data_IF_948266780899
#
_entry.id   IF_948266780899
#
_cell.length_a   1.000
_cell.length_b   1.000
_cell.length_c   1.000
_cell.angle_alpha   90.00
_cell.angle_beta   90.00
_cell.angle_gamma   90.00
#
_symmetry.space_group_name_H-M   'P 1'
#
loop_
_entity.id
_entity.type
_entity.pdbx_description
1 polymer ?
#
# COMPACT_ATOMS: atom_id res chain seq x y z
N UNK A 1 -50.03 27.09 -16.14
CA UNK A 1 -50.77 27.17 -17.22
C UNK A 1 -49.62 27.91 -18.11
N UNK A 2 -48.88 27.30 -18.91
CA UNK A 2 -49.24 26.68 -20.09
C UNK A 2 -48.97 28.03 -21.41
N UNK A 3 -47.29 28.06 -21.31
CA UNK A 3 -46.67 28.34 -22.99
C UNK A 3 -47.68 28.71 -24.04
N UNK A 4 -46.97 29.59 -25.08
CA UNK A 4 -46.56 29.70 -26.25
C UNK A 4 -46.22 31.16 -27.20
N UNK A 5 -44.88 30.85 -27.78
CA UNK A 5 -44.60 30.52 -28.60
C UNK A 5 -43.66 31.56 -29.77
N UNK A 6 -42.39 30.91 -29.80
CA UNK A 6 -41.93 31.06 -31.65
C UNK A 6 -41.13 32.63 -31.34
N UNK A 7 -40.20 32.89 -32.30
CA UNK A 7 -39.14 32.15 -33.33
C UNK A 7 -37.79 32.41 -33.27
N UNK A 8 -36.27 31.76 -33.44
CA UNK A 8 -36.09 30.82 -34.14
C UNK A 8 -34.81 31.21 -35.13
N UNK A 9 -33.60 31.19 -35.40
CA UNK A 9 -33.14 31.31 -36.49
C UNK A 9 -31.87 33.13 -37.00
N UNK A 10 -30.64 32.56 -37.06
CA UNK A 10 -29.65 31.75 -37.87
C UNK A 10 -28.03 31.94 -37.18
N UNK A 11 -27.39 31.18 -37.13
CA UNK A 11 -26.55 30.59 -38.12
C UNK A 11 -25.86 30.61 -39.17
N UNK A 12 -24.45 30.40 -38.88
CA UNK A 12 -22.95 30.43 -39.66
C UNK A 12 -22.80 31.29 -41.04
N UNK A 13 -21.52 30.89 -41.06
CA UNK A 13 -20.40 31.96 -41.74
C UNK A 13 -18.99 32.83 -41.32
N UNK A 14 -17.98 32.28 -40.99
CA UNK A 14 -17.11 31.58 -42.39
C UNK A 14 -15.74 31.38 -41.78
N UNK A 15 -15.06 30.20 -41.87
CA UNK A 15 -13.58 29.81 -42.25
C UNK A 15 -12.45 30.72 -43.13
N UNK A 16 -11.00 30.76 -42.86
CA UNK A 16 -10.44 31.05 -44.03
C UNK A 16 -9.31 32.49 -43.82
N UNK A 17 -8.37 32.17 -43.45
CA UNK A 17 -6.88 32.25 -43.50
C UNK A 17 -6.11 33.27 -44.24
N UNK A 18 -5.31 34.25 -44.44
CA UNK A 18 -4.07 34.66 -44.66
C UNK A 18 -3.02 34.88 -43.85
N UNK A 19 -1.63 34.21 -44.20
CA UNK A 19 -0.04 34.49 -43.85
C UNK A 19 0.25 35.84 -43.95
N UNK A 20 1.00 36.60 -43.24
CA UNK A 20 2.26 37.48 -43.47
C UNK A 20 3.42 37.36 -42.23
N UNK A 21 4.65 37.15 -42.24
CA UNK A 21 5.62 37.90 -41.61
C UNK A 21 5.58 38.14 -40.49
N UNK A 22 7.04 37.65 -39.57
CA UNK A 22 8.24 37.30 -39.53
C UNK A 22 8.94 38.14 -39.09
N UNK A 23 9.78 37.92 -37.97
CA UNK A 23 10.77 38.48 -37.61
C UNK A 23 11.36 37.63 -36.08
N UNK A 24 12.42 36.85 -36.22
CA UNK A 24 12.77 36.45 -34.92
C UNK A 24 13.58 37.02 -33.99
N UNK A 25 13.60 36.71 -32.55
CA UNK A 25 15.09 37.58 -31.75
C UNK A 25 15.55 36.62 -30.92
N UNK A 26 17.07 36.18 -31.08
CA UNK A 26 17.96 35.81 -30.60
C UNK A 26 17.99 35.05 -29.36
N UNK A 27 18.44 33.68 -29.35
CA UNK A 27 19.29 32.74 -28.17
C UNK A 27 19.81 34.17 -26.96
N UNK A 28 19.09 33.01 -25.99
CA UNK A 28 20.27 33.36 -25.03
C UNK A 28 20.13 32.40 -23.95
N UNK A 29 21.11 31.78 -24.41
CA UNK A 29 21.99 30.23 -23.37
C UNK A 29 21.70 30.40 -21.72
N UNK A 30 20.89 29.50 -21.30
CA UNK A 30 21.25 28.91 -19.76
C UNK A 30 21.00 27.84 -19.65
N UNK A 31 21.48 26.93 -19.38
CA UNK A 31 21.11 25.69 -18.61
C UNK A 31 21.17 24.30 -18.77
N UNK A 32 21.38 23.37 -19.66
CA UNK A 32 21.46 22.08 -19.71
C UNK A 32 20.48 21.47 -18.03
N UNK A 33 19.41 21.53 -17.90
CA UNK A 33 18.95 20.70 -17.13
C UNK A 33 18.33 19.79 -17.99
N UNK A 34 19.42 18.58 -17.87
CA UNK A 34 18.95 17.22 -18.07
C UNK A 34 17.75 16.64 -16.88
N UNK A 35 16.43 16.49 -17.20
CA UNK A 35 15.46 16.20 -17.06
C UNK A 35 15.74 14.82 -16.25
N UNK A 36 16.17 13.81 -15.84
CA UNK A 36 16.33 12.67 -15.72
C UNK A 36 15.16 12.19 -15.97
N UNK A 37 15.68 11.28 -17.00
CA UNK A 37 14.10 10.14 -17.97
C UNK A 37 13.73 9.41 -16.30
N UNK A 38 12.53 9.33 -16.08
CA UNK A 38 11.85 8.34 -15.02
C UNK A 38 11.40 7.04 -16.34
N UNK A 39 12.85 5.66 -15.56
CA UNK A 39 12.15 4.85 -16.11
C UNK A 39 11.16 4.26 -16.37
N UNK A 40 10.86 4.27 -17.36
CA UNK A 40 9.58 3.27 -18.00
C UNK A 40 8.96 2.05 -17.31
N UNK A 41 9.08 2.16 -15.88
CA UNK A 41 8.34 1.24 -15.48
C UNK A 41 6.71 0.93 -16.08
N UNK A 42 6.23 -0.34 -16.45
CA UNK A 42 5.13 -0.98 -17.10
C UNK A 42 4.11 -0.02 -15.88
N UNK A 43 3.76 0.91 -16.45
CA UNK A 43 2.37 1.18 -16.12
C UNK A 43 1.58 1.06 -17.04
N UNK A 44 1.41 -0.63 -17.03
CA UNK A 44 0.10 -1.11 -17.99
C UNK A 44 -1.55 -0.15 -17.32
N UNK A 45 -2.46 0.25 -18.16
CA UNK A 45 -3.31 1.03 -17.91
C UNK A 45 -4.00 0.06 -16.90
N UNK A 46 -4.54 0.99 -15.78
CA UNK A 46 -5.30 0.54 -14.59
C UNK A 46 -6.38 -0.17 -15.09
N UNK A 47 -6.08 -1.48 -15.94
CA UNK A 47 -7.48 -2.59 -15.67
C UNK A 47 -7.85 -3.17 -14.43
N UNK A 48 -8.75 -2.70 -13.78
CA UNK A 48 -9.14 -3.18 -13.10
C UNK A 48 -10.30 -4.55 -14.00
N UNK A 49 -9.82 -5.81 -13.20
CA UNK A 49 -10.55 -7.14 -14.21
C UNK A 49 -11.97 -6.97 -13.44
N UNK A 50 -12.94 -7.30 -14.88
CA UNK A 50 -14.36 -7.76 -14.42
C UNK A 50 -14.44 -8.68 -13.39
N UNK A 51 -13.77 -9.77 -13.69
CA UNK A 51 -13.36 -10.70 -12.17
C UNK A 51 -11.98 -11.27 -12.26
N UNK A 52 -11.46 -12.00 -11.44
CA UNK A 52 -10.27 -12.52 -10.91
C UNK A 52 -10.01 -13.63 -11.53
N UNK A 53 -10.92 -13.88 -12.79
CA UNK A 53 -10.67 -15.32 -13.75
C UNK A 53 -9.46 -15.41 -14.46
N UNK A 54 -8.63 -16.05 -14.37
CA UNK A 54 -7.41 -15.99 -15.90
C UNK A 54 -7.95 -16.14 -17.19
N UNK A 55 -8.64 -17.16 -17.27
CA UNK A 55 -9.30 -17.95 -18.34
C UNK A 55 -8.23 -18.91 -18.72
N UNK A 56 -7.30 -19.13 -18.37
CA UNK A 56 -5.89 -20.00 -18.63
C UNK A 56 -6.60 -21.27 -18.02
N UNK A 57 -6.04 -22.69 -18.47
CA UNK A 57 -6.18 -23.52 -18.28
C UNK A 57 -5.08 -24.23 -17.71
N UNK A 58 -4.99 -24.56 -16.48
CA UNK A 58 -3.56 -24.87 -15.70
C UNK A 58 -3.16 -26.09 -16.60
N UNK A 59 -1.36 -26.34 -16.90
CA UNK A 59 -0.84 -27.35 -17.13
C UNK A 59 -1.18 -28.48 -16.30
N UNK A 60 -0.86 -29.58 -16.43
CA UNK A 60 -0.99 -30.59 -15.52
C UNK A 60 0.41 -30.95 -14.38
N UNK A 61 1.66 -30.04 -14.79
CA UNK A 61 2.59 -29.91 -14.43
C UNK A 61 2.64 -28.67 -13.48
N UNK A 62 1.46 -27.65 -13.40
CA UNK A 62 1.43 -26.11 -12.87
C UNK A 62 2.08 -26.10 -11.23
N UNK A 63 3.42 -25.81 -11.27
CA UNK A 63 3.89 -25.22 -9.87
C UNK A 63 2.64 -24.23 -9.20
N UNK A 64 2.13 -24.36 -8.04
CA UNK A 64 1.66 -23.66 -7.15
C UNK A 64 2.43 -23.02 -5.90
N UNK A 65 2.41 -21.83 -5.90
CA UNK A 65 3.08 -20.50 -4.78
C UNK A 65 1.92 -21.38 -3.41
N UNK A 66 2.31 -21.23 -2.36
CA UNK A 66 1.76 -20.76 -1.05
C UNK A 66 1.63 -19.02 -1.15
N UNK A 67 0.71 -18.34 -1.45
CA UNK A 67 0.62 -16.90 -0.84
C UNK A 67 -0.27 -16.84 0.60
N UNK A 68 0.19 -16.56 1.28
CA UNK A 68 -0.05 -15.96 3.10
C UNK A 68 -0.04 -14.39 3.30
N UNK A 69 -1.43 -14.41 3.59
CA UNK A 69 -2.01 -12.98 3.85
C UNK A 69 -2.42 -12.58 5.00
N UNK A 70 -3.05 -11.37 5.22
CA UNK A 70 -3.76 -10.81 6.29
C UNK A 70 -5.65 -10.98 5.70
N UNK A 71 -6.06 -10.14 6.55
CA UNK A 71 -7.75 -9.97 5.69
C UNK A 71 -8.25 -8.90 5.02
N UNK A 72 -7.16 -8.20 4.44
CA UNK A 72 -7.45 -6.59 4.15
C UNK A 72 -7.83 -6.72 2.44
N UNK A 73 -9.60 -6.27 2.21
CA UNK A 73 -9.59 -6.29 1.28
C UNK A 73 -9.12 -6.10 0.10
N UNK A 74 -8.32 -5.24 0.35
CA UNK A 74 -7.72 -4.70 -0.83
C UNK A 74 -6.25 -5.48 -0.98
N UNK A 75 -6.03 -5.81 -0.71
CA UNK A 75 -4.74 -6.71 -0.41
C UNK A 75 -4.98 -8.02 -0.91
N UNK A 76 -6.15 -8.41 -0.66
CA UNK A 76 -6.61 -9.85 -0.64
C UNK A 76 -7.05 -10.10 -2.54
N UNK A 77 -7.69 -8.81 -3.27
CA UNK A 77 -7.65 -8.90 -4.27
C UNK A 77 -6.35 -7.96 -5.16
N UNK A 78 -5.60 -7.17 -4.70
CA UNK A 78 -4.37 -7.39 -5.07
C UNK A 78 -3.97 -8.97 -5.06
N UNK A 79 -3.80 -9.73 -4.25
CA UNK A 79 -3.30 -11.29 -4.21
C UNK A 79 -3.92 -11.88 -5.77
N UNK A 80 -4.88 -12.26 -5.45
CA UNK A 80 -6.39 -12.64 -6.40
C UNK A 80 -5.99 -12.11 -8.14
N UNK A 81 -5.17 -10.80 -8.15
CA UNK A 81 -4.86 -9.60 -9.69
C UNK A 81 -3.58 -10.54 -9.73
N UNK A 82 -2.05 -10.98 -8.73
CA UNK A 82 -1.62 -11.36 -8.83
C UNK A 82 -1.54 -13.48 -9.55
N UNK A 83 -2.96 -13.82 -8.85
CA UNK A 83 -2.84 -14.94 -9.10
C UNK A 83 -3.31 -15.11 -10.75
N UNK A 84 -4.11 -14.19 -11.20
CA UNK A 84 -4.56 -14.09 -12.26
C UNK A 84 -3.69 -13.53 -13.29
N UNK A 85 -2.68 -12.80 -13.37
CA UNK A 85 -1.54 -12.32 -13.77
C UNK A 85 -0.44 -13.44 -14.22
N UNK A 86 -0.11 -13.75 -13.33
CA UNK A 86 0.86 -15.01 -12.59
C UNK A 86 0.53 -16.11 -13.63
N UNK A 87 -0.84 -17.06 -13.76
CA UNK A 87 -1.41 -17.64 -14.52
C UNK A 87 -1.45 -17.22 -16.07
N UNK A 88 -1.68 -16.27 -16.67
CA UNK A 88 -1.65 -15.79 -18.03
C UNK A 88 -0.50 -15.54 -18.27
N UNK A 89 0.21 -14.46 -17.81
CA UNK A 89 1.64 -14.86 -18.01
C UNK A 89 3.07 -16.19 -18.14
N UNK A 90 2.34 -17.10 -17.04
CA UNK A 90 3.19 -18.22 -17.69
C UNK A 90 2.45 -19.32 -18.08
N UNK A 91 0.99 -18.67 -19.37
CA UNK A 91 0.70 -20.05 -19.89
C UNK A 91 0.46 -21.15 -18.80
N UNK A 92 -0.17 -20.92 -17.91
CA UNK A 92 -0.66 -22.05 -16.82
C UNK A 92 0.10 -22.73 -16.37
N UNK A 93 1.66 -22.11 -16.19
CA UNK A 93 2.86 -23.35 -15.69
C UNK A 93 3.14 -22.54 -14.37
N UNK A 94 2.37 -21.83 -13.95
CA UNK A 94 2.35 -21.13 -12.80
C UNK A 94 1.39 -20.46 -11.94
N UNK A 95 0.78 -20.93 -11.08
CA UNK A 95 -0.65 -20.32 -10.30
C UNK A 95 0.10 -20.15 -8.50
N UNK A 96 -0.59 -19.75 -7.66
CA UNK A 96 -0.53 -19.55 -6.17
C UNK A 96 -2.02 -19.80 -5.89
N UNK A 97 -2.11 -20.54 -4.59
CA UNK A 97 -3.08 -21.10 -3.63
C UNK A 97 -2.97 -19.67 -2.69
N UNK A 98 -4.31 -19.12 -2.79
CA UNK A 98 -4.16 -17.92 -1.46
C UNK A 98 -4.87 -18.27 0.05
N UNK A 99 -3.83 -17.92 0.88
CA UNK A 99 -4.29 -18.22 2.09
C UNK A 99 -4.79 -17.20 2.82
N UNK A 100 -5.97 -16.49 3.56
CA UNK A 100 -6.45 -15.16 3.67
C UNK A 100 -6.59 -15.01 4.99
N UNK A 101 -6.69 -13.97 5.82
CA UNK A 101 -7.39 -13.92 7.22
C UNK A 101 -6.52 -14.40 8.62
N UNK A 102 -4.99 -14.31 7.99
CA UNK A 102 -4.30 -15.30 9.19
C UNK A 102 -3.91 -16.51 9.46
N UNK A 103 -4.92 -16.99 8.98
CA UNK A 103 -4.96 -18.45 8.99
C UNK A 103 -4.24 -19.58 9.07
N UNK A 104 -3.26 -19.21 9.04
CA UNK A 104 -1.49 -19.96 8.33
C UNK A 104 -0.64 -19.37 9.75
N UNK A 105 -0.89 -18.17 10.37
CA UNK A 105 -0.47 -17.63 11.51
C UNK A 105 -0.07 -16.30 11.77
N UNK A 106 0.09 -15.34 12.94
CA UNK A 106 0.75 -14.30 12.51
C UNK A 106 1.42 -13.86 11.09
N UNK A 107 1.85 -12.43 10.89
CA UNK A 107 2.76 -11.94 9.91
C UNK A 107 4.20 -12.49 10.12
N UNK A 108 4.26 -12.71 11.81
CA UNK A 108 6.23 -12.87 11.95
C UNK A 108 6.44 -14.51 11.78
N UNK A 109 5.21 -15.01 12.61
CA UNK A 109 5.69 -16.48 12.02
C UNK A 109 5.50 -17.18 10.93
N UNK A 110 4.50 -16.34 10.05
CA UNK A 110 4.68 -16.05 8.67
C UNK A 110 6.15 -15.79 7.56
N UNK A 111 6.77 -14.81 7.94
CA UNK A 111 7.78 -14.49 7.65
C UNK A 111 8.95 -15.44 7.89
N UNK A 112 8.99 -15.95 9.29
CA UNK A 112 9.81 -17.02 9.58
C UNK A 112 9.82 -18.65 8.62
N UNK A 113 8.35 -18.87 8.89
CA UNK A 113 7.76 -20.07 8.01
C UNK A 113 8.08 -19.69 6.18
N UNK A 114 8.38 -18.31 5.68
CA UNK A 114 8.87 -18.16 4.76
C UNK A 114 10.51 -18.28 4.01
N UNK A 115 11.06 -18.43 5.28
CA UNK A 115 13.01 -18.23 5.31
C UNK A 115 13.06 -19.55 5.23
N UNK A 116 12.18 -21.00 6.14
CA UNK A 116 12.51 -21.82 5.94
C UNK A 116 11.76 -22.87 4.76
N UNK A 117 10.98 -22.04 3.88
CA UNK A 117 10.32 -22.46 2.75
C UNK A 117 8.62 -23.38 3.19
N UNK A 118 8.63 -22.81 4.14
CA UNK A 118 6.69 -23.95 4.28
C UNK A 118 6.02 -23.04 3.18
N UNK A 119 6.13 -21.42 2.99
CA UNK A 119 5.22 -20.62 2.56
C UNK A 119 6.18 -19.95 1.37
N UNK A 120 5.85 -19.59 -0.05
CA UNK A 120 6.43 -19.06 -0.93
C UNK A 120 6.59 -17.49 -0.90
N UNK A 121 5.12 -16.59 -0.58
CA UNK A 121 5.04 -16.04 -1.10
C UNK A 121 4.06 -15.64 0.55
N UNK A 122 4.75 -14.26 0.69
CA UNK A 122 4.12 -13.48 2.39
C UNK A 122 4.10 -12.51 2.03
N UNK A 123 2.65 -11.46 2.46
CA UNK A 123 2.59 -10.15 2.40
C UNK A 123 2.13 -9.52 4.32
N UNK A 124 3.42 -9.11 4.62
CA UNK A 124 3.52 -8.61 5.96
C UNK A 124 3.86 -6.88 6.21
N UNK A 125 3.44 -6.36 7.39
CA UNK A 125 3.79 -5.31 7.06
C UNK A 125 5.30 -4.50 7.66
N UNK A 126 5.72 -3.74 7.19
CA UNK A 126 6.96 -3.10 7.54
C UNK A 126 7.90 -3.45 8.77
N UNK A 127 6.67 -2.83 9.64
CA UNK A 127 7.09 -3.36 11.58
C UNK A 127 7.57 -4.63 11.54
N UNK A 128 7.00 -5.69 11.02
CA UNK A 128 6.96 -6.70 11.24
C UNK A 128 8.09 -7.16 10.27
N UNK A 129 8.29 -6.96 9.40
CA UNK A 129 9.54 -6.87 8.19
C UNK A 129 10.70 -6.53 9.16
N UNK A 130 10.96 -5.68 9.60
CA UNK A 130 11.78 -4.39 10.45
C UNK A 130 12.61 -5.77 11.75
N UNK A 131 11.88 -6.43 12.47
CA UNK A 131 12.42 -7.37 13.17
C UNK A 131 13.23 -7.91 12.07
N UNK A 132 13.60 -8.29 11.21
CA UNK A 132 14.46 -9.19 10.45
C UNK A 132 15.38 -8.18 9.69
N UNK A 133 14.86 -7.18 9.29
CA UNK A 133 15.82 -6.28 8.60
C UNK A 133 15.80 -4.68 9.20
N UNK A 134 16.83 -4.11 10.45
CA UNK A 134 16.76 -3.09 11.22
C UNK A 134 16.33 -1.79 9.78
N UNK A 135 17.14 -1.79 8.58
CA UNK A 135 16.95 -0.93 7.69
C UNK A 135 15.83 -0.67 7.61
N UNK A 136 14.75 -1.37 7.49
CA UNK A 136 13.38 -1.30 6.88
C UNK A 136 12.67 -0.07 8.24
N UNK A 137 13.12 -0.03 9.53
CA UNK A 137 12.74 1.11 9.82
C UNK A 137 12.90 2.59 9.85
N UNK A 138 13.88 2.55 8.85
CA UNK A 138 13.55 3.84 8.09
C UNK A 138 12.22 4.73 7.58
N UNK A 139 11.61 3.52 7.07
CA UNK A 139 10.20 3.99 6.53
C UNK A 139 8.82 4.21 7.37
N UNK A 140 9.40 3.62 9.26
CA UNK A 140 8.33 3.91 9.91
C UNK A 140 8.58 5.23 11.19
N UNK A 141 9.58 5.83 10.77
CA UNK A 141 9.92 7.88 11.02
C UNK A 141 8.25 8.05 11.43
N UNK A 142 7.78 8.62 12.18
CA UNK A 142 6.57 9.38 12.40
C UNK A 142 6.91 10.62 11.21
N UNK A 143 5.90 11.18 10.56
CA UNK A 143 5.39 12.55 9.81
C UNK A 143 6.83 12.55 8.72
N UNK A 144 7.24 11.41 8.04
CA UNK A 144 8.19 11.17 7.12
C UNK A 144 7.93 11.58 5.44
N UNK A 145 6.48 11.64 5.53
CA UNK A 145 5.78 11.12 4.32
C UNK A 145 4.61 12.43 4.32
N UNK A 146 4.68 13.68 3.65
CA UNK A 146 3.79 14.45 2.97
C UNK A 146 2.30 14.06 2.65
N UNK A 147 2.39 12.97 1.90
CA UNK A 147 1.58 12.39 0.79
C UNK A 147 2.12 11.18 0.12
N UNK A 148 0.85 10.40 -0.16
CA UNK A 148 0.71 8.88 -1.14
C UNK A 148 2.47 8.81 -2.16
N UNK A 149 1.62 10.37 -3.06
CA UNK A 149 2.95 9.95 -4.36
C UNK A 149 3.97 10.22 -3.78
N UNK A 150 4.76 10.70 -2.89
CA UNK A 150 5.97 10.65 -2.07
C UNK A 150 6.19 9.37 -1.47
N UNK A 151 5.50 8.70 -0.93
CA UNK A 151 6.14 7.69 -0.52
C UNK A 151 6.49 6.87 -1.92
N UNK A 152 5.51 7.12 -2.80
CA UNK A 152 5.68 5.54 -3.87
C UNK A 152 6.79 6.51 -5.02
N UNK A 153 7.32 7.33 -5.15
CA UNK A 153 8.44 8.04 -5.50
C UNK A 153 9.57 7.45 -4.63
N UNK A 154 9.32 7.32 -3.42
CA UNK A 154 11.00 6.97 -2.81
C UNK A 154 10.77 5.37 -2.87
N UNK A 155 9.69 4.62 -2.56
CA UNK A 155 9.86 3.40 -2.31
C UNK A 155 10.30 2.80 -3.75
N UNK A 156 9.62 3.43 -4.77
CA UNK A 156 9.99 3.19 -6.49
C UNK A 156 11.43 2.99 -6.73
N UNK A 157 12.03 3.97 -6.01
CA UNK A 157 13.50 4.62 -5.95
C UNK A 157 14.59 4.09 -5.20
N UNK A 158 15.96 4.72 -5.36
CA UNK A 158 16.74 4.14 -5.06
C UNK A 158 16.82 3.33 -3.58
N UNK A 159 15.99 4.05 -2.33
CA UNK A 159 15.75 3.72 -1.53
C UNK A 159 15.14 2.35 -1.35
N UNK A 160 14.07 1.98 -2.10
CA UNK A 160 13.57 0.57 -2.05
C UNK A 160 14.27 -0.62 -2.69
N UNK A 161 15.18 -0.22 -3.79
CA UNK A 161 16.46 -1.08 -4.29
C UNK A 161 17.02 -1.39 -2.96
N UNK A 162 17.73 -0.47 -1.99
CA UNK A 162 18.76 -1.13 -1.05
C UNK A 162 18.38 -1.45 -0.33
N UNK A 163 16.60 -1.56 0.18
CA UNK A 163 16.19 -2.18 1.24
C UNK A 163 15.49 -3.81 0.62
N UNK A 164 15.25 -4.08 -0.44
CA UNK A 164 15.36 -4.50 -1.65
C UNK A 164 16.66 -5.25 -1.42
N UNK A 165 17.61 -5.26 -1.63
CA UNK A 165 18.94 -5.88 -1.60
C UNK A 165 19.62 -6.28 -0.40
N UNK A 166 18.87 -5.32 0.99
CA UNK A 166 18.80 -5.90 2.32
C UNK A 166 18.04 -7.13 2.63
N UNK A 167 16.82 -7.50 2.17
CA UNK A 167 16.04 -8.51 2.14
C UNK A 167 16.78 -9.40 2.27
N UNK A 168 17.36 -9.60 0.61
CA UNK A 168 18.26 -10.93 0.23
C UNK A 168 18.97 -11.08 1.31
N UNK A 169 19.59 -10.90 1.67
CA UNK A 169 20.93 -11.10 2.73
C UNK A 169 19.94 -12.20 4.08
N UNK A 170 18.77 -11.40 4.16
CA UNK A 170 18.46 -12.24 5.58
C UNK A 170 17.31 -13.18 4.70
N UNK A 171 17.55 -13.41 3.36
CA UNK A 171 16.90 -14.72 2.70
C UNK A 171 15.44 -14.33 2.58
N UNK A 172 14.67 -13.19 1.81
CA UNK A 172 13.69 -12.65 1.20
C UNK A 172 13.87 -11.74 0.01
N UNK A 173 12.90 -12.66 -0.98
CA UNK A 173 13.25 -11.74 -2.29
C UNK A 173 12.02 -10.80 -2.00
N UNK A 174 12.17 -9.68 -1.93
CA UNK A 174 11.00 -8.56 -1.85
C UNK A 174 10.48 -8.69 -3.51
N UNK A 175 9.09 -8.42 -3.88
CA UNK A 175 8.53 -8.88 -5.01
C UNK A 175 7.92 -7.34 -5.39
N UNK A 176 7.57 -6.53 -4.55
CA UNK A 176 6.68 -5.53 -4.31
C UNK A 176 6.62 -4.63 -3.20
N UNK A 177 6.63 -3.33 -2.93
CA UNK A 177 5.88 -2.49 -2.06
C UNK A 177 4.41 -2.27 -2.19
N UNK A 178 3.38 -3.03 -1.03
CA UNK A 178 2.21 -2.78 -1.54
C UNK A 178 1.59 -1.95 -0.56
N UNK A 179 0.38 -0.55 -0.77
CA UNK A 179 0.20 0.24 -0.33
C UNK A 179 -0.42 0.19 1.02
N UNK A 180 -0.24 0.35 2.42
CA UNK A 180 -1.05 0.28 3.72
C UNK A 180 -1.09 1.69 4.01
N UNK A 181 -1.87 2.26 3.57
CA UNK A 181 -2.01 4.17 3.61
C UNK A 181 -2.20 4.50 5.12
N UNK A 182 -1.72 5.58 5.19
CA UNK A 182 -1.64 6.48 6.54
C UNK A 182 -2.29 6.03 7.62
N UNK A 183 -1.70 5.54 8.91
CA UNK A 183 -2.27 5.12 10.15
C UNK A 183 -3.00 6.35 11.07
N UNK A 184 -3.70 6.07 11.31
CA UNK A 184 -4.78 6.89 12.72
C UNK A 184 -4.65 6.05 13.98
N UNK A 185 -4.61 7.04 14.66
CA UNK A 185 -5.20 6.76 16.26
C UNK A 185 -6.87 6.71 16.10
N UNK A 186 -7.25 5.31 16.48
CA UNK A 186 -8.75 4.85 17.25
C UNK A 186 -8.59 4.36 18.27
N UNK A 187 -9.98 4.83 18.62
CA UNK A 187 -9.83 5.12 20.41
C UNK A 187 -11.60 4.15 20.90
N UNK A 188 -11.60 3.12 21.62
CA UNK A 188 -13.10 2.69 21.78
C UNK A 188 -13.97 4.34 22.40
N UNK A 189 -13.63 4.86 23.56
CA UNK A 189 -14.33 6.06 24.38
C UNK A 189 -13.52 7.46 24.45
N UNK A 190 -12.49 7.49 24.22
CA UNK A 190 -11.77 8.95 24.18
C UNK A 190 -11.13 9.30 23.16
N UNK A 191 -11.67 10.88 22.98
CA UNK A 191 -11.52 11.93 21.88
C UNK A 191 -10.26 12.18 22.12
N UNK A 192 -9.11 11.68 21.20
CA UNK A 192 -7.70 13.01 21.05
C UNK A 192 -7.74 13.51 20.69
N UNK A 193 -8.04 15.02 20.83
CA UNK A 193 -7.75 16.02 20.12
C UNK A 193 -6.64 16.81 20.02
N UNK A 194 -5.49 16.64 20.78
CA UNK A 194 -4.46 17.32 21.03
C UNK A 194 -3.22 16.08 21.97
N UNK A 195 -2.42 16.16 21.62
CA UNK A 195 -1.01 15.53 22.25
C UNK A 195 -0.93 14.78 24.12
N UNK A 196 -1.84 16.20 24.91
CA UNK A 196 -2.19 15.97 26.42
C UNK A 196 -2.67 14.59 26.00
N UNK A 197 -3.89 14.53 25.89
CA UNK A 197 -5.08 13.59 25.88
C UNK A 197 -4.39 11.97 25.57
N UNK A 198 -3.53 11.94 25.07
CA UNK A 198 -2.76 10.38 25.04
C UNK A 198 -2.16 9.87 26.39
N UNK A 199 -2.13 10.91 27.09
CA UNK A 199 -1.66 10.91 28.39
C UNK A 199 -2.37 9.30 29.40
N UNK A 200 -1.80 8.55 29.49
CA UNK A 200 -2.25 7.12 30.00
C UNK A 200 -3.06 6.35 29.35
N UNK A 201 -3.71 6.62 28.05
CA UNK A 201 -3.92 5.91 27.07
C UNK A 201 -3.14 4.73 26.63
N UNK A 202 -4.01 3.39 26.69
CA UNK A 202 -3.04 2.44 26.57
C UNK A 202 -3.58 2.10 25.01
N UNK A 203 -2.82 1.78 24.48
CA UNK A 203 -2.69 1.53 22.50
C UNK A 203 -1.86 0.79 22.29
N UNK A 204 -2.40 -0.53 21.30
CA UNK A 204 -2.21 -1.33 20.75
C UNK A 204 -1.27 -0.54 20.01
N UNK A 205 -0.02 -1.13 19.72
CA UNK A 205 1.32 -0.71 18.27
C UNK A 205 1.76 -2.31 17.88
N UNK A 206 2.32 -1.93 16.35
CA UNK A 206 2.77 -3.07 16.12
C UNK A 206 3.99 -3.62 16.62
N UNK A 207 5.01 -4.60 16.81
CA UNK A 207 6.12 -5.17 17.24
C UNK A 207 7.05 -4.22 16.62
N UNK A 208 7.17 -2.97 17.28
CA UNK A 208 7.84 -2.35 16.21
C UNK A 208 8.72 -1.45 17.91
N UNK A 209 9.76 -1.29 17.80
CA UNK A 209 10.53 -0.51 18.78
C UNK A 209 10.35 1.10 18.10
N UNK A 210 10.61 1.46 17.54
CA UNK A 210 10.39 3.06 16.60
C UNK A 210 9.17 3.58 16.93
N UNK A 211 8.09 2.49 17.07
CA UNK A 211 6.67 2.84 17.50
C UNK A 211 6.57 2.94 18.84
N UNK A 212 7.04 1.92 19.53
CA UNK A 212 7.01 2.23 21.34
C UNK A 212 7.76 3.25 21.75
N UNK A 213 9.03 3.42 20.99
CA UNK A 213 9.77 4.74 21.61
C UNK A 213 8.66 6.21 21.17
N UNK A 214 8.07 6.45 19.73
CA UNK A 214 7.64 7.31 19.35
C UNK A 214 5.69 7.17 20.18
N UNK A 215 4.98 6.38 20.97
CA UNK A 215 4.34 6.52 21.45
C UNK A 215 4.06 6.67 23.81
N UNK A 216 5.16 6.27 23.86
CA UNK A 216 5.92 6.49 25.04
C UNK A 216 5.98 8.20 24.65
N UNK A 217 6.86 8.48 24.27
CA UNK A 217 6.96 10.65 24.07
C UNK A 217 5.97 11.19 24.31
N UNK A 218 5.22 10.42 23.28
CA UNK A 218 3.88 11.00 23.74
C UNK A 218 2.85 11.18 24.44
N UNK A 219 3.01 10.08 25.68
CA UNK A 219 2.78 10.08 27.06
C UNK A 219 1.91 9.24 26.96
N UNK A 220 1.47 8.37 25.99
CA UNK A 220 0.69 7.12 26.26
C UNK A 220 1.17 6.14 26.82
N UNK A 221 0.69 4.71 26.68
CA UNK A 221 0.69 3.58 27.83
C UNK A 221 1.10 2.31 26.13
N UNK A 222 1.85 2.60 25.65
CA UNK A 222 1.42 1.49 24.23
C UNK A 222 1.91 -0.07 24.80
N UNK A 223 0.99 -1.14 23.84
CA UNK A 223 1.60 -2.37 24.21
C UNK A 223 2.04 -3.13 22.90
N UNK A 224 3.10 -3.52 22.57
CA UNK A 224 3.40 -4.18 21.20
C UNK A 224 2.54 -5.31 21.26
N UNK A 225 1.79 -6.10 20.40
CA UNK A 225 0.72 -7.12 20.16
C UNK A 225 1.06 -7.42 18.71
N UNK A 226 0.60 -8.75 18.62
CA UNK A 226 0.25 -9.15 16.72
C UNK A 226 -1.24 -8.74 16.50
N UNK A 227 -1.47 -8.54 15.50
CA UNK A 227 -2.42 -8.34 14.63
C UNK A 227 -3.71 -9.31 15.25
N UNK A 228 -3.46 -10.60 15.41
CA UNK A 228 -4.41 -11.64 15.63
C UNK A 228 -5.26 -11.68 16.84
N UNK A 229 -4.40 -10.28 17.88
CA UNK A 229 -4.86 -10.58 19.37
C UNK A 229 -5.17 -9.50 19.57
N UNK A 230 -5.58 -8.09 18.78
CA UNK A 230 -5.74 -6.89 18.96
C UNK A 230 -7.65 -6.91 19.17
N UNK A 231 -8.10 -7.98 18.37
CA UNK A 231 -9.49 -7.94 18.64
C UNK A 231 -10.02 -8.38 20.01
N UNK A 232 -9.56 -9.07 20.53
CA UNK A 232 -10.13 -9.50 21.96
C UNK A 232 -9.09 -8.27 23.11
N UNK A 233 -7.83 -8.28 22.32
CA UNK A 233 -7.51 -6.87 23.43
C UNK A 233 -8.40 -5.47 23.71
N UNK A 234 -8.91 -5.57 22.81
CA UNK A 234 -10.18 -4.14 22.42
C UNK A 234 -11.43 -4.52 23.31
N UNK A 235 -11.67 -6.03 22.96
CA UNK A 235 -13.27 -6.18 23.65
C UNK A 235 -12.91 -6.30 25.44
N UNK A 236 -11.72 -7.28 25.55
CA UNK A 236 -11.29 -7.06 27.14
C UNK A 236 -10.83 -5.71 27.51
N UNK A 237 -10.75 -5.05 26.99
CA UNK A 237 -10.36 -3.27 27.53
C UNK A 237 -9.00 -3.57 28.12
N UNK A 238 -7.90 -4.76 27.59
CA UNK A 238 -6.52 -4.60 27.80
C UNK A 238 -6.18 -3.48 27.14
N UNK A 239 -6.00 -3.35 26.12
CA UNK A 239 -6.11 -1.33 25.29
C UNK A 239 -6.89 -1.01 25.09
N UNK A 240 -7.17 0.28 25.16
CA UNK A 240 -7.98 1.12 25.03
C UNK A 240 -8.06 1.77 23.64
N UNK A 241 -7.14 1.62 22.56
CA UNK A 241 -7.16 1.85 21.30
C UNK A 241 -6.12 1.38 20.53
N UNK A 242 -5.91 2.07 19.60
CA UNK A 242 -4.95 1.43 18.42
C UNK A 242 -4.26 2.61 17.12
N UNK A 243 -3.44 2.12 16.74
CA UNK A 243 -3.14 2.79 15.63
C UNK A 243 -2.86 2.34 13.94
N UNK A 244 -3.53 2.48 13.34
CA UNK A 244 -3.86 1.73 11.99
C UNK A 244 -4.83 2.93 10.98
N UNK A 245 -4.38 2.21 9.70
CA UNK A 245 -5.24 3.08 8.46
C UNK A 245 -6.54 2.73 8.70
N UNK A 246 -7.56 3.89 8.52
CA UNK A 246 -9.00 3.75 8.68
C UNK A 246 -9.53 2.51 8.05
N UNK A 247 -8.91 1.95 6.80
CA UNK A 247 -10.35 1.14 6.04
C UNK A 247 -9.44 -0.31 6.93
N UNK A 248 -8.99 -0.62 7.78
CA UNK A 248 -9.04 -1.81 8.54
C UNK A 248 -9.71 -1.20 10.07
N UNK A 249 -10.01 -0.09 10.29
CA UNK A 249 -10.26 0.33 11.81
C UNK A 249 -12.24 0.11 11.10
N UNK A 250 -12.39 0.36 10.44
CA UNK A 250 -13.98 0.00 9.86
C UNK A 250 -14.04 -1.58 9.46
N UNK A 251 -12.99 -2.28 9.40
CA UNK A 251 -13.34 -3.64 9.00
C UNK A 251 -13.65 -4.64 10.00
N UNK A 252 -13.31 -4.02 11.80
CA UNK A 252 -12.90 -4.46 12.80
C UNK A 252 -14.30 -4.29 13.34
N UNK A 253 -15.06 -3.51 12.81
CA UNK A 253 -16.31 -3.09 13.61
C UNK A 253 -16.61 -3.08 15.04
N UNK A 254 -15.12 -1.88 15.25
CA UNK A 254 -15.18 -1.81 16.88
C UNK A 254 -15.49 -0.39 17.38
N UNK A 255 -16.40 0.15 16.58
CA UNK A 255 -17.37 1.28 16.48
C UNK A 255 -18.51 0.94 16.74
#
# INVERSE_FOLDING_TARGET
>A
MLKRGIAAALATVMALGLTACGEKPQDTKTGDSKTPATPTGFVEAKVEPDNFDSGVELKPDCYRFIYALGNAPATIDAAKYFKMRLEQESDGALSCDIYTDNVLGSERELLEGCQFGNYDIVLATNATVASFSNDIFCLDIPWLYDNKQQVYEVLDGVLGDTLAAGLEDKGFKLLQFQENSFRTLTTSDRKVEKVSDLKGLKIRIMENELQLAQWKSYGANPTPMAFTELFTALQQHTVDGQDNWCGVNMADKVL
#
